data_IF_144493186140
#
_entry.id   IF_144493186140
#
_cell.length_a   1.000
_cell.length_b   1.000
_cell.length_c   1.000
_cell.angle_alpha   90.00
_cell.angle_beta   90.00
_cell.angle_gamma   90.00
#
_symmetry.space_group_name_H-M   'P 1'
#
loop_
_entity.id
_entity.type
_entity.pdbx_description
1 polymer ?
#
# COMPACT_ATOMS: atom_id res chain seq x y z
N UNK A 1 -4.60 16.33 -11.96
CA UNK A 1 -3.31 15.90 -12.83
C UNK A 1 -3.05 13.89 -12.37
N UNK A 2 -2.89 13.32 -13.22
CA UNK A 2 -3.10 11.94 -12.91
C UNK A 2 -1.68 12.21 -13.55
N UNK A 3 -1.15 11.01 -12.31
CA UNK A 3 0.39 10.16 -12.37
C UNK A 3 0.44 9.56 -13.32
N UNK A 4 1.64 9.64 -14.21
CA UNK A 4 1.86 8.68 -15.42
C UNK A 4 1.74 7.09 -15.24
N UNK A 5 1.49 6.30 -15.42
CA UNK A 5 1.19 4.91 -15.64
C UNK A 5 2.03 4.52 -14.72
N UNK A 6 3.50 4.66 -15.13
CA UNK A 6 5.18 4.11 -14.51
C UNK A 6 5.52 4.48 -13.25
N UNK A 7 4.94 5.81 -12.71
CA UNK A 7 4.97 5.96 -11.25
C UNK A 7 4.50 4.89 -10.18
N UNK A 8 5.37 4.99 -9.12
CA UNK A 8 4.81 4.17 -7.86
C UNK A 8 3.43 5.21 -7.10
N UNK A 9 2.70 4.27 -7.14
CA UNK A 9 1.63 4.96 -6.97
C UNK A 9 1.30 4.81 -5.36
N UNK A 10 1.57 4.13 -4.36
CA UNK A 10 1.92 3.44 -3.47
C UNK A 10 2.74 2.96 -3.50
N UNK A 11 3.54 3.68 -1.99
CA UNK A 11 4.47 3.46 -1.18
C UNK A 11 4.76 3.14 0.30
N UNK A 12 5.14 1.86 0.58
CA UNK A 12 5.02 0.91 1.68
C UNK A 12 6.24 0.97 2.91
N UNK A 13 5.88 2.06 4.06
CA UNK A 13 7.36 2.11 5.16
C UNK A 13 6.71 1.38 6.20
N UNK A 14 7.86 0.44 6.47
CA UNK A 14 7.36 -0.51 7.75
C UNK A 14 8.83 0.39 8.80
N UNK A 15 8.81 0.75 9.73
CA UNK A 15 9.42 1.70 11.12
C UNK A 15 10.28 0.30 11.27
N UNK A 16 11.53 0.21 11.12
CA UNK A 16 12.54 -0.72 11.63
C UNK A 16 12.29 -2.15 10.46
N UNK A 17 11.96 -2.25 9.54
CA UNK A 17 12.35 -2.64 8.53
C UNK A 17 12.97 -2.01 7.17
N UNK A 18 14.28 -2.60 6.91
CA UNK A 18 14.79 -1.86 6.02
C UNK A 18 14.75 -3.15 4.57
N UNK A 19 13.38 -3.23 3.80
CA UNK A 19 13.29 -3.73 2.49
C UNK A 19 12.78 -3.14 1.19
N UNK A 20 12.96 -3.65 0.03
CA UNK A 20 12.92 -3.23 -0.69
C UNK A 20 11.76 -3.80 -1.92
N UNK A 21 10.66 -3.64 -0.61
CA UNK A 21 8.98 -4.05 -1.11
C UNK A 21 8.65 -2.87 -1.96
N UNK A 22 8.07 -3.91 -3.31
CA UNK A 22 7.08 -2.81 -4.20
C UNK A 22 5.82 -3.61 -3.98
N UNK A 23 4.67 -2.24 -3.74
CA UNK A 23 2.97 -2.41 -3.74
C UNK A 23 2.91 -2.99 -5.23
N UNK A 24 2.32 -4.26 -5.51
CA UNK A 24 1.73 -4.72 -6.13
C UNK A 24 0.24 -3.86 -6.05
N UNK A 25 -0.43 -4.57 -5.17
CA UNK A 25 -2.00 -4.04 -4.95
C UNK A 25 -2.27 -3.59 -3.53
N UNK A 26 -3.66 -2.76 -3.39
CA UNK A 26 -3.80 -2.47 -1.91
C UNK A 26 -5.30 -2.07 -2.29
N UNK A 27 -6.01 -2.67 -1.01
CA UNK A 27 -7.36 -3.02 -0.97
C UNK A 27 -7.43 -2.43 0.72
N UNK A 28 -8.53 -1.61 0.69
CA UNK A 28 -8.85 -0.77 1.98
C UNK A 28 -10.22 -1.48 2.10
N UNK A 29 -10.49 -1.60 3.35
CA UNK A 29 -11.72 -1.72 4.01
C UNK A 29 -12.14 -0.87 5.07
N UNK A 30 -12.92 0.19 5.22
CA UNK A 30 -14.01 1.06 6.61
C UNK A 30 -15.16 0.79 6.23
N UNK A 31 -15.79 0.82 7.34
CA UNK A 31 -16.72 0.86 8.51
C UNK A 31 -17.22 1.45 9.35
N UNK A 32 -18.47 2.06 10.13
CA UNK A 32 -18.75 2.44 11.09
C UNK A 32 -18.25 1.85 12.10
N UNK A 33 -17.63 2.16 13.23
CA UNK A 33 -17.88 1.16 14.20
C UNK A 33 -16.93 0.03 14.45
N UNK A 34 -16.18 0.07 13.26
CA UNK A 34 -15.28 -1.00 12.74
C UNK A 34 -13.83 -0.55 12.78
N UNK A 35 -12.89 -1.44 13.05
CA UNK A 35 -11.40 -1.02 12.92
C UNK A 35 -11.09 -1.16 10.68
N UNK A 36 -10.52 -0.29 10.47
CA UNK A 36 -10.32 -0.40 9.19
C UNK A 36 -9.21 -1.37 8.92
N UNK A 37 -8.91 -1.93 8.06
CA UNK A 37 -8.36 -2.74 7.33
C UNK A 37 -7.82 -2.35 6.07
N UNK A 38 -6.34 -2.87 5.64
CA UNK A 38 -5.50 -2.80 4.38
C UNK A 38 -4.95 -4.13 4.28
N UNK A 39 -5.16 -4.49 2.97
CA UNK A 39 -4.55 -6.06 2.21
C UNK A 39 -3.55 -5.59 0.96
N UNK A 40 -2.36 -5.76 1.61
CA UNK A 40 -1.04 -5.11 0.63
C UNK A 40 -0.82 -6.54 0.01
N UNK A 41 -0.75 -6.64 -1.19
CA UNK A 41 0.45 -7.31 -1.85
C UNK A 41 1.61 -6.68 -1.93
N UNK A 42 2.87 -7.38 -2.10
CA UNK A 42 4.03 -6.98 -2.16
C UNK A 42 4.79 -8.24 -2.61
N UNK A 43 5.74 -7.24 -3.93
CA UNK A 43 6.85 -7.93 -4.50
C UNK A 43 8.16 -7.36 -3.96
N UNK A 44 8.72 -8.40 -4.04
CA UNK A 44 10.59 -7.55 -3.63
C UNK A 44 11.08 -8.68 -4.76
#
# INVERSE_FOLDING_TARGET
MFAPAYQIHFALTIEGLSSDFQVLSLQGREAISQPFVFEVELVS
#
